data_IF_254626046574
#
_entry.id   IF_254626046574
#
_cell.length_a   1.000
_cell.length_b   1.000
_cell.length_c   1.000
_cell.angle_alpha   90.00
_cell.angle_beta   90.00
_cell.angle_gamma   90.00
#
_symmetry.space_group_name_H-M   'P 1'
#
loop_
_entity.id
_entity.type
_entity.pdbx_description
1 polymer ?
#
# COMPACT_ATOMS: atom_id res chain seq x y z
N UNK A 1 -10.68 -3.92 -3.11
CA UNK A 1 -10.67 -5.26 -2.16
C UNK A 1 -10.86 -6.46 -3.01
N UNK A 2 -11.81 -7.18 -3.76
CA UNK A 2 -12.15 -7.98 -4.72
C UNK A 2 -10.87 -8.71 -5.78
N UNK A 3 -10.95 -7.31 -5.80
CA UNK A 3 -9.45 -7.50 -7.41
C UNK A 3 -8.01 -8.45 -6.99
N UNK A 4 -7.76 -7.76 -5.32
CA UNK A 4 -6.85 -8.17 -5.15
C UNK A 4 -6.15 -9.69 -4.62
N UNK A 5 -7.82 -10.26 -4.37
CA UNK A 5 -8.15 -11.77 -4.23
C UNK A 5 -7.65 -12.58 -5.75
N UNK A 6 -8.01 -12.20 -6.94
CA UNK A 6 -7.81 -12.57 -8.02
C UNK A 6 -6.59 -12.98 -8.34
N UNK A 7 -6.71 -14.20 -8.76
CA UNK A 7 -5.27 -14.81 -9.62
C UNK A 7 -4.89 -14.43 -10.72
N UNK A 8 -5.27 -13.99 -11.63
CA UNK A 8 -4.84 -13.83 -12.88
C UNK A 8 -4.07 -12.25 -12.71
N UNK A 9 -3.25 -11.49 -13.39
CA UNK A 9 -2.63 -10.62 -13.66
C UNK A 9 -3.07 -9.44 -13.61
N UNK A 10 -4.30 -9.85 -15.17
CA UNK A 10 -5.35 -8.43 -15.20
C UNK A 10 -5.48 -7.75 -13.63
N UNK A 11 -6.30 -8.71 -13.56
CA UNK A 11 -7.19 -8.17 -11.65
C UNK A 11 -6.02 -7.77 -10.74
N UNK A 12 -5.16 -8.34 -10.24
CA UNK A 12 -4.03 -8.03 -9.80
C UNK A 12 -3.53 -6.53 -9.89
N UNK A 13 -3.12 -6.58 -11.43
CA UNK A 13 -2.43 -5.06 -11.91
C UNK A 13 -3.78 -3.89 -11.57
N UNK A 14 -4.74 -4.36 -11.91
CA UNK A 14 -5.71 -2.99 -11.64
C UNK A 14 -6.10 -2.65 -10.39
N UNK A 15 -6.07 -4.07 -9.61
CA UNK A 15 -5.94 -3.62 -7.92
C UNK A 15 -4.85 -2.42 -7.36
N UNK A 16 -3.68 -2.78 -7.98
CA UNK A 16 -2.56 -2.04 -7.73
C UNK A 16 -2.93 -0.67 -8.29
N UNK A 17 -2.91 -0.46 -9.69
CA UNK A 17 -2.71 0.59 -9.93
C UNK A 17 -4.30 1.69 -9.23
N UNK A 18 -5.37 0.95 -9.17
CA UNK A 18 -6.39 1.51 -8.01
C UNK A 18 -5.95 2.01 -7.02
N UNK A 19 -5.23 1.51 -6.28
CA UNK A 19 -3.79 1.34 -5.03
C UNK A 19 -3.68 2.36 -5.01
N UNK A 20 -2.75 2.68 -6.17
CA UNK A 20 -2.35 4.00 -6.06
C UNK A 20 -2.43 5.48 -6.03
N UNK A 21 -4.11 5.69 -6.45
CA UNK A 21 -4.57 6.74 -5.68
C UNK A 21 -4.34 6.83 -4.00
N UNK A 22 -4.43 5.86 -3.50
CA UNK A 22 -4.28 6.36 -1.99
C UNK A 22 -3.09 5.54 -1.28
N UNK A 23 -2.30 6.17 -2.42
CA UNK A 23 -0.63 5.71 -1.73
C UNK A 23 -0.29 4.45 -1.39
N UNK A 24 -1.08 3.23 -1.91
CA UNK A 24 -0.69 1.78 -1.39
C UNK A 24 -1.14 0.61 -2.44
N UNK A 25 -0.20 1.33 -3.56
CA UNK A 25 -0.23 -0.04 -4.49
C UNK A 25 -0.19 -1.13 -4.15
N UNK A 26 0.62 -1.89 -3.61
CA UNK A 26 0.66 -3.30 -2.97
C UNK A 26 0.26 -3.74 -1.81
N UNK A 27 -1.03 -3.26 -1.75
CA UNK A 27 -1.76 -3.64 -0.28
C UNK A 27 -2.33 -4.91 -0.17
N UNK A 28 -2.13 -5.38 -1.50
CA UNK A 28 -2.51 -6.79 -1.28
C UNK A 28 -1.35 -7.70 -0.46
N UNK A 29 -0.20 -7.63 -0.53
CA UNK A 29 0.72 -8.31 0.19
C UNK A 29 0.33 -8.23 1.78
N UNK A 30 0.16 -7.27 2.74
CA UNK A 30 0.26 -6.96 3.99
C UNK A 30 -1.08 -7.57 4.05
N UNK A 31 -2.27 -7.72 3.25
CA UNK A 31 -3.62 -7.69 3.40
C UNK A 31 -3.50 -9.17 3.16
N UNK A 32 -3.38 -9.83 1.94
CA UNK A 32 -3.22 -11.36 2.21
C UNK A 32 -2.05 -12.10 2.77
N UNK A 33 -1.01 -11.42 3.29
CA UNK A 33 0.14 -12.58 3.61
C UNK A 33 -0.07 -12.03 5.60
N UNK A 34 -0.65 -11.49 5.88
CA UNK A 34 -1.03 -10.97 7.41
C UNK A 34 -2.25 -10.94 7.80
N UNK A 35 -3.25 -9.79 7.41
CA UNK A 35 -4.39 -9.16 8.17
C UNK A 35 -5.59 -10.61 7.72
N UNK A 36 -5.53 -11.43 6.48
CA UNK A 36 -6.01 -12.81 6.77
C UNK A 36 -5.44 -14.05 7.19
N UNK A 37 -4.44 -13.78 7.76
CA UNK A 37 -3.58 -15.16 8.70
C UNK A 37 -3.99 -14.73 9.72
N UNK A 38 -3.96 -13.34 10.23
CA UNK A 38 -3.23 -13.08 11.57
C UNK A 38 -4.51 -12.35 12.68
N UNK A 39 -5.90 -12.21 11.53
CA UNK A 39 -7.03 -11.47 11.49
C UNK A 39 -6.95 -11.64 13.67
N UNK A 40 -7.61 -10.64 14.41
CA UNK A 40 -8.24 -10.31 14.95
C UNK A 40 -6.37 -10.72 16.13
N UNK A 41 -5.26 -10.38 15.80
CA UNK A 41 -4.68 -10.92 16.76
C UNK A 41 -3.11 -9.00 16.76
N UNK A 42 -2.08 -9.17 17.46
CA UNK A 42 -0.79 -8.21 17.62
C UNK A 42 -0.26 -8.19 16.47
N UNK A 43 -0.36 -9.10 15.27
CA UNK A 43 0.35 -9.31 14.32
C UNK A 43 -0.38 -8.41 13.19
N UNK A 44 -1.40 -8.59 13.38
CA UNK A 44 -2.45 -7.89 11.82
C UNK A 44 -2.30 -6.66 12.27
N UNK A 45 -1.35 -5.45 11.42
CA UNK A 45 -2.03 -4.45 11.18
C UNK A 45 -3.26 -3.61 11.12
N UNK A 46 -3.85 -4.23 10.60
CA UNK A 46 -5.60 -4.09 10.09
C UNK A 46 -6.59 -4.11 10.93
N UNK A 47 -5.92 -5.15 12.25
CA UNK A 47 -7.04 -5.40 13.42
C UNK A 47 -6.35 -4.14 14.46
N UNK A 48 -7.68 -2.81 14.69
CA UNK A 48 -7.78 -1.71 15.78
C UNK A 48 -7.12 -2.53 17.13
N UNK A 49 -6.63 -2.30 18.28
CA UNK A 49 -6.33 -2.16 19.59
C UNK A 49 -8.11 -2.11 20.10
N UNK A 50 -8.24 -2.54 21.31
CA UNK A 50 -9.65 -2.07 21.97
C UNK A 50 -8.69 -0.65 23.00
N UNK A 51 -9.65 0.09 22.54
CA UNK A 51 -9.44 1.18 23.15
C UNK A 51 -8.45 2.26 22.63
N UNK A 52 -7.96 1.64 21.52
CA UNK A 52 -6.96 2.94 20.50
C UNK A 52 -8.20 3.77 19.51
N UNK A 53 -7.49 4.80 19.47
CA UNK A 53 -8.59 5.90 19.09
C UNK A 53 -8.04 5.62 17.43
N UNK A 54 -8.81 6.28 16.64
CA UNK A 54 -8.86 5.99 15.20
C UNK A 54 -7.16 6.89 14.43
N UNK A 55 -6.97 7.47 15.41
CA UNK A 55 -6.01 8.61 14.23
C UNK A 55 -4.87 8.02 14.80
N UNK A 56 -4.69 7.28 16.26
CA UNK A 56 -3.39 6.46 16.56
C UNK A 56 -3.66 5.33 15.63
N UNK A 57 -4.88 4.25 15.56
CA UNK A 57 -4.86 3.32 14.61
C UNK A 57 -4.41 3.46 13.41
N UNK A 58 -5.02 4.60 12.42
CA UNK A 58 -4.43 4.99 11.34
C UNK A 58 -3.12 5.19 11.03
N UNK A 59 -2.51 5.69 12.02
CA UNK A 59 -0.81 6.17 11.20
C UNK A 59 0.04 4.85 11.96
N UNK A 60 -0.11 3.64 13.19
CA UNK A 60 0.33 2.51 13.21
C UNK A 60 -0.51 1.86 12.17
N UNK A 61 -1.05 1.29 11.49
CA UNK A 61 -1.71 0.57 10.78
C UNK A 61 -0.99 0.77 9.52
N UNK A 62 -0.58 2.19 8.91
CA UNK A 62 0.24 2.78 7.96
C UNK A 62 1.60 2.17 7.86
N UNK A 63 2.05 2.33 9.27
CA UNK A 63 3.47 2.25 9.35
C UNK A 63 3.57 0.75 9.29
N UNK A 64 2.37 0.21 10.08
CA UNK A 64 3.11 -1.73 9.81
C UNK A 64 2.30 -2.51 8.23
N UNK A 65 1.73 -1.63 8.18
CA UNK A 65 1.41 -2.47 6.37
C UNK A 65 2.60 -2.17 5.74
N UNK A 66 2.88 -0.87 5.43
CA UNK A 66 4.86 -0.56 4.71
C UNK A 66 5.79 -1.85 5.27
N UNK A 67 5.52 -1.84 7.11
CA UNK A 67 7.15 -2.27 7.23
C UNK A 67 6.14 -4.31 6.70
N UNK A 68 5.41 -4.44 6.59
CA UNK A 68 5.18 -5.60 6.13
C UNK A 68 4.99 -6.20 4.76
N UNK A 69 4.99 -5.09 4.13
CA UNK A 69 5.17 -4.71 2.47
C UNK A 69 6.95 -5.40 2.15
N UNK A 70 7.56 -4.43 3.23
CA UNK A 70 9.17 -4.61 2.86
C UNK A 70 9.58 -6.01 3.17
N UNK A 71 9.25 -6.04 4.17
CA UNK A 71 9.34 -7.49 5.30
C UNK A 71 9.52 -8.81 4.47
N UNK A 72 8.26 -8.87 3.68
CA UNK A 72 7.81 -10.14 2.47
C UNK A 72 8.38 -9.83 1.01
N UNK A 73 8.77 -8.48 0.62
CA UNK A 73 9.30 -8.56 -0.61
C UNK A 73 10.90 -8.75 -0.50
N UNK A 74 11.47 -7.99 0.92
CA UNK A 74 13.01 -8.89 1.42
C UNK A 74 12.77 -9.97 1.34
N UNK A 75 12.01 -10.87 1.97
CA UNK A 75 12.15 -12.40 2.39
C UNK A 75 12.16 -13.06 0.82
N UNK A 76 11.13 -12.71 0.08
CA UNK A 76 10.94 -13.41 -1.62
C UNK A 76 12.28 -12.63 -2.38
N UNK A 77 12.48 -12.17 -2.10
CA UNK A 77 13.66 -11.43 -2.77
C UNK A 77 15.27 -12.21 -2.66
N UNK A 78 15.57 -12.27 -1.07
CA UNK A 78 16.50 -13.52 -0.72
C UNK A 78 16.76 -14.17 -1.36
N UNK A 79 14.73 -15.44 -1.39
CA UNK A 79 15.09 -16.43 -1.42
C UNK A 79 14.97 -16.73 -2.97
N UNK A 80 15.40 -15.65 -3.70
CA UNK A 80 14.75 -15.49 -4.90
C UNK A 80 16.39 -15.49 -5.58
N UNK A 81 17.30 -15.67 -4.72
CA UNK A 81 18.71 -14.59 -5.21
C UNK A 81 18.70 -13.38 -5.90
N UNK A 82 17.69 -12.59 -5.60
CA UNK A 82 17.50 -11.44 -6.91
C UNK A 82 18.02 -10.21 -6.13
N UNK A 83 18.80 -9.08 -6.76
CA UNK A 83 18.82 -7.60 -6.49
C UNK A 83 17.32 -7.03 -6.52
N UNK A 84 17.79 -6.06 -5.49
CA UNK A 84 16.71 -5.07 -5.07
C UNK A 84 16.27 -4.19 -6.24
N UNK A 85 17.29 -3.84 -7.54
CA UNK A 85 16.68 -2.91 -8.41
C UNK A 85 16.29 -4.04 -9.76
N UNK A 86 14.88 -4.36 -9.58
CA UNK A 86 14.59 -5.31 -10.43
C UNK A 86 13.44 -4.81 -10.78
N UNK A 87 12.40 -4.86 -11.98
CA UNK A 87 11.44 -4.74 -12.34
C UNK A 87 10.85 -5.71 -11.64
N UNK A 88 11.03 -7.10 -11.58
CA UNK A 88 9.88 -7.53 -10.98
C UNK A 88 9.99 -7.50 -8.65
N UNK A 89 10.64 -6.03 -8.67
CA UNK A 89 10.54 -5.96 -7.31
C UNK A 89 9.62 -4.53 -6.74
N UNK A 90 8.53 -5.57 -5.62
CA UNK A 90 6.99 -4.69 -5.74
C UNK A 90 7.42 -3.45 -4.89
N UNK A 91 8.41 -3.28 -3.97
CA UNK A 91 9.03 -1.66 -3.52
C UNK A 91 9.45 -0.75 -4.54
N UNK A 92 9.63 -1.10 -6.01
CA UNK A 92 10.11 0.05 -6.48
C UNK A 92 8.40 0.23 -7.25
N UNK A 93 8.06 -0.55 -7.71
CA UNK A 93 6.14 0.17 -8.08
C UNK A 93 5.81 0.48 -7.19
N UNK A 94 5.67 0.35 -5.46
CA UNK A 94 5.43 0.94 -4.79
C UNK A 94 5.64 2.60 -4.41
N UNK A 95 6.93 2.53 -4.83
CA UNK A 95 7.36 4.21 -4.93
C UNK A 95 7.02 4.71 -6.15
N UNK A 96 6.92 4.20 -7.26
CA UNK A 96 6.88 4.62 -8.34
C UNK A 96 5.83 4.92 -8.43
N UNK A 97 4.80 4.12 -8.66
CA UNK A 97 2.88 4.27 -8.84
C UNK A 97 2.20 5.43 -8.00
N UNK A 98 3.13 5.13 -6.82
CA UNK A 98 2.45 6.54 -5.58
C UNK A 98 3.34 7.77 -6.01
N UNK A 99 4.02 8.19 -6.77
CA UNK A 99 5.00 9.40 -7.36
C UNK A 99 4.64 9.35 -8.55
N UNK A 100 4.09 8.73 -9.54
CA UNK A 100 3.50 9.04 -10.52
C UNK A 100 2.29 9.35 -10.44
N UNK A 101 1.37 9.47 -9.63
CA UNK A 101 0.19 10.54 -9.72
C UNK A 101 0.49 11.63 -9.42
N UNK A 102 0.44 12.01 -8.70
CA UNK A 102 1.20 13.36 -8.43
C UNK A 102 1.99 14.09 -9.70
N UNK A 103 2.69 13.34 -9.92
CA UNK A 103 3.73 13.73 -11.53
C UNK A 103 2.92 14.35 -12.04
N UNK A 104 1.78 13.30 -12.37
CA UNK A 104 0.97 13.36 -13.53
C UNK A 104 0.05 14.69 -13.71
N UNK A 105 -0.34 14.94 -12.56
CA UNK A 105 -0.94 16.60 -12.13
C UNK A 105 -0.08 17.45 -12.14
N UNK A 106 1.34 17.13 -12.43
CA UNK A 106 2.61 18.64 -12.03
C UNK A 106 2.49 18.69 -13.73
N UNK A 107 2.19 17.75 -14.47
CA UNK A 107 2.41 17.91 -15.81
C UNK A 107 1.17 18.76 -16.35
N UNK A 108 -0.19 18.35 -15.94
CA UNK A 108 -1.55 19.03 -15.86
C UNK A 108 -1.83 20.41 -15.44
N UNK A 109 -1.37 20.76 -13.96
CA UNK A 109 -1.68 21.89 -13.92
C UNK A 109 -0.77 22.76 -12.51
N UNK A 110 0.74 22.22 -12.44
CA UNK A 110 1.94 22.46 -12.02
C UNK A 110 1.80 22.02 -10.62
N UNK A 111 2.91 22.41 -9.93
CA UNK A 111 2.77 22.51 -8.53
C UNK A 111 1.86 22.38 -7.52
N UNK A 112 0.86 23.15 -7.91
CA UNK A 112 -0.29 23.17 -7.19
C UNK A 112 -1.14 22.38 -7.59
N UNK A 113 -1.57 21.88 -8.52
CA UNK A 113 -1.62 20.50 -8.95
C UNK A 113 -1.36 19.11 -8.25
N UNK A 114 -0.35 19.27 -8.39
CA UNK A 114 0.51 17.80 -7.62
C UNK A 114 0.29 18.10 -6.21
N UNK A 115 0.89 19.45 -5.84
CA UNK A 115 0.59 18.78 -4.08
C UNK A 115 -0.91 18.55 -3.72
N UNK A 116 -2.19 19.32 -4.36
CA UNK A 116 -3.46 18.88 -3.67
C UNK A 116 -3.71 17.57 -4.17
N UNK A 117 -3.24 16.90 -5.51
CA UNK A 117 -3.35 15.47 -5.95
C UNK A 117 -2.72 14.33 -4.60
N UNK A 118 -1.31 15.02 -3.91
CA UNK A 118 -0.33 14.54 -3.07
C UNK A 118 -1.31 14.34 -1.88
N UNK A 119 -1.34 15.81 -1.40
CA UNK A 119 -2.21 15.88 -0.44
C UNK A 119 -3.67 14.20 0.08
N UNK A 120 -4.20 14.51 -1.48
CA UNK A 120 -5.84 14.00 -1.14
C UNK A 120 -4.99 12.22 -1.26
N UNK A 121 -4.27 12.13 -2.19
CA UNK A 121 -3.47 11.07 -2.18
C UNK A 121 -3.26 10.62 -0.38
N UNK A 122 -2.43 11.23 0.67
CA UNK A 122 -2.39 10.72 1.51
C UNK A 122 -3.27 11.06 2.46
N UNK A 123 -4.73 11.68 2.44
CA UNK A 123 -5.91 11.46 3.29
C UNK A 123 -6.80 10.64 3.15
N UNK A 124 -6.57 10.15 1.26
CA UNK A 124 -7.28 9.16 1.25
C UNK A 124 -6.59 7.57 1.41
N UNK A 125 -5.11 7.77 1.87
CA UNK A 125 -4.79 6.59 2.46
C UNK A 125 -4.94 6.08 3.83
N UNK A 126 -5.35 7.56 4.80
CA UNK A 126 -6.01 7.37 6.09
C UNK A 126 -7.38 7.35 6.19
N UNK A 127 -8.22 7.90 5.09
CA UNK A 127 -9.30 7.49 5.28
C UNK A 127 -9.57 5.82 5.49
N UNK A 128 -8.93 4.93 4.23
CA UNK A 128 -8.75 3.69 4.21
C UNK A 128 -8.66 3.03 5.40
N UNK A 129 -7.43 3.06 6.05
CA UNK A 129 -7.02 2.53 7.09
C UNK A 129 -8.54 2.78 8.19
N UNK A 130 -9.28 4.00 8.16
CA UNK A 130 -10.29 3.72 8.92
C UNK A 130 -11.27 2.96 8.60
N UNK A 131 -11.30 2.54 7.62
CA UNK A 131 -12.31 1.64 7.30
C UNK A 131 -11.80 0.08 7.19
N UNK A 132 -10.64 -0.33 7.69
CA UNK A 132 -11.10 -1.59 7.98
C UNK A 132 -11.42 -2.18 8.67
#
# INVERSE_FOLDING_TARGET
HELMHRRDGFSRGLAMLMCAFFADPNRDVPHLTVHHLDFDTPADGDTAYRGENAYTFMWRCTKHNYQMLWANEKKRRDALGAPFFSMKNMIIWEILLTALIPLGAFFLGGWQAAALVFATQILGKFILEALN
#
